data_IF_724566013094
#
_entry.id   IF_724566013094
#
_cell.length_a   1.000
_cell.length_b   1.000
_cell.length_c   1.000
_cell.angle_alpha   90.00
_cell.angle_beta   90.00
_cell.angle_gamma   90.00
#
_symmetry.space_group_name_H-M   'P 1'
#
loop_
_entity.id
_entity.type
_entity.pdbx_description
1 polymer ?
#
# COMPACT_ATOMS: atom_id res chain seq x y z
N UNK A 1 -5.78 6.68 24.28
CA UNK A 1 -4.57 6.33 23.37
C UNK A 1 -5.86 6.89 22.30
N UNK A 2 -6.13 8.30 21.76
CA UNK A 2 -6.45 8.68 20.84
C UNK A 2 -5.72 8.45 19.55
N UNK A 3 -6.16 7.08 18.73
CA UNK A 3 -5.89 7.05 17.50
C UNK A 3 -5.30 8.41 16.87
N UNK A 4 -4.45 8.88 16.03
CA UNK A 4 -4.33 10.08 15.28
C UNK A 4 -4.75 9.97 13.57
N UNK A 5 -6.23 10.86 14.47
CA UNK A 5 -6.67 10.88 13.45
C UNK A 5 -6.90 12.65 12.18
N UNK A 6 -5.67 13.16 12.86
CA UNK A 6 -5.06 14.34 12.30
C UNK A 6 -3.71 13.24 11.28
N UNK A 7 -3.37 12.32 11.17
CA UNK A 7 -2.74 11.84 10.43
C UNK A 7 -3.89 11.32 8.94
N UNK A 8 -4.32 10.60 9.47
CA UNK A 8 -5.64 10.22 8.43
C UNK A 8 -6.33 11.29 7.48
N UNK A 9 -6.40 12.42 8.49
CA UNK A 9 -7.19 13.56 7.55
C UNK A 9 -5.94 14.39 6.59
N UNK A 10 -4.86 14.22 7.39
CA UNK A 10 -4.03 14.68 6.41
C UNK A 10 -3.60 14.09 5.35
N UNK A 11 -3.78 12.75 5.17
CA UNK A 11 -3.70 11.70 3.79
C UNK A 11 -5.10 11.92 2.50
N UNK A 12 -6.05 11.95 3.35
CA UNK A 12 -7.05 12.05 2.99
C UNK A 12 -8.13 13.32 2.55
N UNK A 13 -7.54 13.97 3.86
CA UNK A 13 -8.45 15.38 2.63
C UNK A 13 -7.98 16.24 1.61
N UNK A 14 -6.95 15.98 1.21
CA UNK A 14 -6.86 16.38 -0.50
C UNK A 14 -7.18 16.00 -1.44
N UNK A 15 -7.89 14.37 -1.23
CA UNK A 15 -8.54 13.75 -2.24
C UNK A 15 -10.27 13.66 -1.98
N UNK A 16 -10.28 14.35 -0.72
CA UNK A 16 -12.12 14.49 -0.32
C UNK A 16 -11.93 16.35 -1.06
N UNK A 17 -10.81 16.89 -0.89
CA UNK A 17 -11.35 18.38 -1.55
C UNK A 17 -11.47 18.45 -3.27
N UNK A 18 -10.76 17.34 -3.74
CA UNK A 18 -10.78 16.87 -4.68
C UNK A 18 -11.62 16.86 -5.61
N UNK A 19 -12.39 15.77 -4.57
CA UNK A 19 -13.73 15.13 -5.18
C UNK A 19 -15.12 16.12 -4.79
N UNK A 20 -14.44 16.55 -3.96
CA UNK A 20 -15.66 18.22 -3.56
C UNK A 20 -15.34 18.91 -4.74
N UNK A 21 -14.45 19.39 -5.45
CA UNK A 21 -14.18 20.04 -5.96
C UNK A 21 -14.59 19.62 -7.89
N UNK A 22 -14.45 18.21 -7.96
CA UNK A 22 -15.22 17.87 -9.30
C UNK A 22 -16.56 17.66 -9.11
N UNK A 23 -16.88 17.54 -8.05
CA UNK A 23 -18.82 16.89 -8.11
C UNK A 23 -19.47 18.81 -7.51
N UNK A 24 -18.54 19.75 -7.89
CA UNK A 24 -19.18 21.18 -7.58
C UNK A 24 -19.32 21.69 -9.69
N UNK A 25 -18.41 20.73 -10.47
CA UNK A 25 -18.60 21.23 -11.86
C UNK A 25 -19.54 20.04 -12.17
N UNK A 26 -19.32 18.91 -11.55
CA UNK A 26 -20.57 17.34 -12.12
C UNK A 26 -21.86 17.52 -11.04
N UNK A 27 -22.69 17.82 -10.80
CA UNK A 27 -23.69 17.45 -9.76
C UNK A 27 -24.01 16.36 -10.03
N UNK A 28 -23.92 15.46 -10.73
CA UNK A 28 -24.69 14.50 -10.98
C UNK A 28 -23.14 13.34 -10.70
N UNK A 29 -22.24 13.59 -10.33
CA UNK A 29 -21.19 12.60 -9.61
C UNK A 29 -21.39 11.74 -8.45
N UNK A 30 -21.49 10.82 -8.65
CA UNK A 30 -21.82 9.76 -7.04
C UNK A 30 -20.12 9.15 -7.17
N UNK A 31 -20.06 8.85 -5.65
CA UNK A 31 -18.65 8.75 -4.97
C UNK A 31 -18.72 7.22 -3.91
N UNK A 32 -18.37 6.02 -4.38
CA UNK A 32 -18.46 5.03 -3.57
C UNK A 32 -17.01 4.73 -2.93
N UNK A 33 -16.95 4.54 -1.67
CA UNK A 33 -16.20 3.62 -0.77
C UNK A 33 -16.12 2.28 -1.17
N UNK A 34 -15.34 1.68 -1.94
CA UNK A 34 -15.65 0.36 -1.95
C UNK A 34 -14.89 -0.69 -0.63
N UNK A 35 -13.94 0.16 0.13
CA UNK A 35 -12.94 -0.47 0.89
C UNK A 35 -13.80 -1.17 2.33
N UNK A 36 -13.96 -2.79 2.31
CA UNK A 36 -14.54 -3.31 3.67
C UNK A 36 -14.24 -2.57 5.29
N UNK A 37 -14.76 -1.63 6.14
CA UNK A 37 -14.47 -1.32 6.93
C UNK A 37 -14.07 -2.44 8.23
N UNK A 38 -14.09 -3.89 7.72
CA UNK A 38 -14.19 -5.08 8.70
C UNK A 38 -12.33 -5.01 8.45
N UNK A 39 -12.06 -5.27 7.13
CA UNK A 39 -10.54 -5.56 6.73
C UNK A 39 -9.97 -4.19 6.83
N UNK A 40 -10.38 -3.14 7.01
CA UNK A 40 -9.93 -2.18 7.50
C UNK A 40 -9.11 -2.13 8.86
N UNK A 41 -9.76 -2.66 9.89
CA UNK A 41 -9.69 -3.02 11.29
C UNK A 41 -8.47 -4.01 11.72
N UNK A 42 -9.09 -5.05 10.93
CA UNK A 42 -7.79 -6.15 10.71
C UNK A 42 -6.34 -5.97 9.88
N UNK A 43 -6.25 -4.72 9.20
CA UNK A 43 -5.73 -4.52 8.64
C UNK A 43 -4.28 -3.28 9.66
N UNK A 44 -5.17 -2.68 10.20
CA UNK A 44 -4.47 -2.10 11.27
C UNK A 44 -4.28 -2.75 12.51
N UNK A 45 -4.88 -3.60 12.71
CA UNK A 45 -4.03 -4.68 14.22
C UNK A 45 -2.93 -5.53 13.66
N UNK A 46 -2.60 -5.96 12.31
CA UNK A 46 -1.73 -6.92 11.51
C UNK A 46 -0.53 -5.64 11.41
N UNK A 47 -1.04 -4.30 11.13
CA UNK A 47 0.48 -3.25 10.92
C UNK A 47 0.87 -3.11 12.66
N UNK A 48 -0.23 -3.47 13.23
CA UNK A 48 0.21 -3.07 14.69
C UNK A 48 1.24 -3.93 15.33
N UNK A 49 0.94 -5.02 14.58
CA UNK A 49 2.10 -6.12 14.86
C UNK A 49 2.78 -6.61 14.61
N UNK A 50 3.10 -6.03 13.06
CA UNK A 50 4.69 -5.69 12.31
C UNK A 50 5.45 -4.49 13.00
N UNK A 51 4.46 -3.48 13.65
CA UNK A 51 5.42 -2.40 14.26
C UNK A 51 6.21 -3.06 15.60
N UNK A 52 5.01 -3.36 16.17
CA UNK A 52 5.48 -4.62 17.41
C UNK A 52 6.92 -5.06 17.18
N UNK A 53 7.07 -6.12 15.80
CA UNK A 53 7.95 -6.81 15.86
C UNK A 53 9.31 -6.21 15.49
N UNK A 54 9.07 -4.84 14.54
CA UNK A 54 10.37 -4.24 13.92
C UNK A 54 11.03 -3.51 15.87
N UNK A 55 9.86 -3.37 16.40
CA UNK A 55 10.11 -2.43 17.65
C UNK A 55 10.81 -3.69 18.40
N UNK A 56 11.09 -4.62 18.23
CA UNK A 56 11.51 -5.74 19.35
C UNK A 56 13.22 -6.09 18.71
N UNK A 57 12.91 -6.37 17.33
CA UNK A 57 14.31 -5.95 16.33
C UNK A 57 15.09 -5.12 17.03
N UNK A 58 14.67 -4.21 16.65
CA UNK A 58 15.57 -2.56 17.69
C UNK A 58 16.22 -2.85 18.50
N UNK A 59 15.38 -3.74 19.62
CA UNK A 59 16.16 -3.34 20.79
C UNK A 59 16.86 -4.71 20.90
N UNK A 60 17.06 -5.97 20.20
CA UNK A 60 17.55 -7.00 20.59
C UNK A 60 18.45 -7.41 19.19
N UNK A 61 18.22 -7.16 18.25
CA UNK A 61 18.91 -7.58 17.12
C UNK A 61 17.99 -8.96 16.33
N UNK A 62 16.95 -9.42 16.94
CA UNK A 62 16.77 -10.72 16.35
C UNK A 62 15.36 -10.79 16.07
N UNK A 63 15.29 -11.61 15.37
CA UNK A 63 14.70 -11.65 13.89
C UNK A 63 13.60 -13.28 13.92
N UNK A 64 12.48 -13.49 14.73
CA UNK A 64 11.74 -14.91 14.60
C UNK A 64 11.13 -14.89 13.32
N UNK A 65 11.76 -15.91 12.23
CA UNK A 65 10.89 -15.81 10.97
C UNK A 65 9.96 -16.28 11.15
N UNK A 66 9.36 -17.36 11.64
CA UNK A 66 8.34 -18.13 11.64
C UNK A 66 7.24 -17.29 12.35
N UNK A 67 7.40 -16.28 13.18
CA UNK A 67 6.68 -15.45 13.25
C UNK A 67 6.38 -13.98 12.63
N UNK A 68 7.28 -13.86 11.69
CA UNK A 68 7.16 -12.99 10.34
C UNK A 68 6.02 -13.99 9.38
N UNK A 69 6.15 -14.92 9.37
CA UNK A 69 5.84 -15.89 8.42
C UNK A 69 4.49 -16.06 8.38
N UNK A 70 4.09 -16.35 9.61
CA UNK A 70 2.36 -16.17 10.16
C UNK A 70 1.95 -14.94 9.92
N UNK A 71 2.79 -13.68 10.00
CA UNK A 71 2.07 -12.15 10.25
C UNK A 71 1.71 -11.88 8.75
N UNK A 72 2.67 -12.05 7.88
CA UNK A 72 2.90 -11.90 6.42
C UNK A 72 1.57 -12.63 5.99
N UNK A 73 1.47 -14.05 6.21
CA UNK A 73 0.50 -15.25 5.86
C UNK A 73 -1.00 -14.31 6.40
N UNK A 74 -1.13 -14.27 7.54
CA UNK A 74 -2.42 -13.17 8.05
C UNK A 74 -2.55 -12.23 6.86
N UNK A 75 -1.71 -11.42 6.37
CA UNK A 75 -1.87 -10.28 5.47
C UNK A 75 -2.38 -10.34 4.24
N UNK A 76 -1.69 -11.34 3.45
CA UNK A 76 -1.40 -11.84 2.15
C UNK A 76 -3.17 -12.33 2.33
N UNK A 77 -3.57 -13.29 2.71
CA UNK A 77 -4.79 -13.78 3.37
C UNK A 77 -5.79 -12.67 3.24
N UNK A 78 -5.74 -12.05 4.13
CA UNK A 78 -6.68 -10.85 4.36
C UNK A 78 -6.77 -9.86 3.28
N UNK A 79 -5.95 -9.72 2.32
CA UNK A 79 -6.07 -8.96 0.91
C UNK A 79 -5.96 -9.97 0.12
N UNK A 80 -6.27 -11.42 0.14
CA UNK A 80 -7.31 -11.67 -1.05
C UNK A 80 -8.71 -11.85 -1.07
N UNK A 81 -8.88 -12.39 0.51
CA UNK A 81 -10.59 -12.30 0.34
C UNK A 81 -11.19 -10.84 0.56
N UNK A 82 -10.53 -9.76 0.65
CA UNK A 82 -10.71 -8.45 0.51
C UNK A 82 -11.05 -7.76 -1.18
N UNK A 83 -10.19 -8.57 -1.50
CA UNK A 83 -9.85 -7.90 -2.95
C UNK A 83 -10.97 -8.22 -4.08
N UNK A 84 -11.37 -9.50 -3.97
CA UNK A 84 -12.76 -10.72 -4.27
C UNK A 84 -13.66 -9.63 -4.54
N UNK A 85 -13.73 -8.81 -2.88
CA UNK A 85 -15.26 -8.52 -2.74
C UNK A 85 -15.17 -7.34 -3.01
N UNK A 86 -14.18 -6.66 -3.64
CA UNK A 86 -14.09 -5.17 -3.53
C UNK A 86 -13.77 -5.17 -5.45
N UNK A 87 -13.25 -5.83 -6.08
CA UNK A 87 -13.53 -6.06 -7.50
C UNK A 87 -15.26 -6.52 -8.02
N UNK A 88 -15.81 -7.23 -7.57
CA UNK A 88 -17.22 -7.39 -7.45
C UNK A 88 -18.31 -6.17 -7.14
N UNK A 89 -17.48 -5.52 -5.84
CA UNK A 89 -18.66 -4.87 -5.65
C UNK A 89 -17.93 -3.10 -6.79
N UNK A 90 -17.12 -3.04 -6.97
CA UNK A 90 -17.06 -2.08 -8.44
C UNK A 90 -17.04 -2.25 -9.70
N UNK A 91 -17.33 -3.82 -9.89
CA UNK A 91 -18.17 -4.38 -11.30
C UNK A 91 -19.39 -3.99 -11.32
N UNK A 92 -19.71 -4.45 -10.27
CA UNK A 92 -21.70 -4.27 -10.08
C UNK A 92 -21.89 -2.55 -10.07
N UNK A 93 -21.35 -1.39 -9.44
CA UNK A 93 -21.39 -0.01 -9.73
C UNK A 93 -20.97 0.27 -10.85
N UNK A 94 -19.89 0.17 -11.48
CA UNK A 94 -19.86 0.48 -12.75
C UNK A 94 -20.45 0.16 -13.49
N UNK A 95 -21.27 -1.17 -13.72
CA UNK A 95 -22.72 -1.87 -14.83
C UNK A 95 -23.14 -0.92 -14.51
N UNK A 96 -23.80 0.36 -14.17
CA UNK A 96 -24.52 1.12 -13.63
C UNK A 96 -24.51 2.19 -14.46
N UNK A 97 -23.50 2.88 -14.84
CA UNK A 97 -23.03 4.16 -15.44
C UNK A 97 -21.95 4.17 -16.87
N UNK A 98 -21.89 5.03 -17.46
CA UNK A 98 -21.21 5.10 -19.41
C UNK A 98 -19.97 5.20 -18.71
N UNK A 99 -19.66 5.95 -17.60
CA UNK A 99 -18.27 6.32 -17.03
C UNK A 99 -17.47 5.93 -15.87
N UNK A 100 -17.15 5.55 -15.03
CA UNK A 100 -16.49 5.72 -13.90
C UNK A 100 -14.51 5.76 -13.82
N UNK A 101 -14.25 6.77 -12.60
CA UNK A 101 -13.16 6.27 -12.06
C UNK A 101 -12.97 5.70 -10.90
N UNK A 102 -12.29 4.73 -11.22
CA UNK A 102 -11.54 3.92 -9.98
C UNK A 102 -10.35 4.37 -9.48
N UNK A 103 -9.88 4.60 -7.91
CA UNK A 103 -8.74 5.07 -7.39
C UNK A 103 -8.54 4.25 -6.75
N UNK A 104 -7.40 3.30 -6.88
CA UNK A 104 -6.61 2.23 -6.82
C UNK A 104 -5.39 2.40 -6.03
N UNK A 105 -4.80 1.29 -5.16
CA UNK A 105 -3.23 1.14 -4.67
C UNK A 105 -2.76 -0.17 -5.92
N UNK A 106 -1.91 -0.79 -4.98
CA UNK A 106 -0.90 -1.85 -5.83
C UNK A 106 -1.63 -3.04 -6.76
N UNK A 107 -3.11 -3.32 -6.16
CA UNK A 107 -3.77 -4.20 -6.78
C UNK A 107 -4.91 -3.94 -8.07
N UNK A 108 -4.44 -2.35 -8.66
CA UNK A 108 -5.24 -1.38 -9.86
C UNK A 108 -5.40 -2.14 -10.88
N UNK A 109 -3.90 -3.21 -11.07
CA UNK A 109 -4.05 -4.52 -12.08
C UNK A 109 -5.03 -5.55 -12.10
N UNK A 110 -5.11 -5.84 -11.08
CA UNK A 110 -5.97 -7.31 -10.49
C UNK A 110 -7.22 -6.52 -10.84
N UNK A 111 -7.85 -5.37 -10.19
CA UNK A 111 -9.07 -5.16 -10.36
C UNK A 111 -9.49 -4.82 -11.99
N UNK A 112 -8.66 -4.33 -12.80
CA UNK A 112 -8.65 -4.20 -14.14
C UNK A 112 -9.13 -5.51 -15.31
N UNK A 113 -8.04 -6.40 -14.67
CA UNK A 113 -8.56 -7.61 -15.36
C UNK A 113 -9.67 -8.28 -14.81
N UNK A 114 -10.48 -8.53 -13.51
CA UNK A 114 -11.75 -8.68 -13.32
C UNK A 114 -12.11 -7.70 -13.74
N UNK A 115 -12.48 -6.72 -13.98
CA UNK A 115 -13.76 -6.18 -14.55
C UNK A 115 -13.53 -6.42 -15.62
N UNK A 116 -12.15 -6.69 -16.27
CA UNK A 116 -12.65 -6.92 -17.74
C UNK A 116 -13.17 -8.18 -18.23
N UNK A 117 -13.01 -9.40 -17.41
CA UNK A 117 -13.43 -10.51 -17.22
C UNK A 117 -15.42 -10.31 -17.23
N UNK A 118 -15.84 -9.21 -16.35
CA UNK A 118 -17.02 -8.85 -16.38
C UNK A 118 -17.74 -8.30 -17.58
N UNK A 119 -16.71 -8.02 -18.50
CA UNK A 119 -17.25 -7.17 -19.53
C UNK A 119 -17.28 -5.46 -19.69
N UNK A 120 -16.63 -5.06 -18.91
CA UNK A 120 -16.29 -3.40 -18.83
C UNK A 120 -15.15 -3.32 -19.12
N UNK A 121 -15.27 -2.33 -20.29
CA UNK A 121 -13.77 -1.55 -20.82
C UNK A 121 -12.82 -0.70 -20.37
N UNK A 122 -12.17 -1.37 -19.68
CA UNK A 122 -10.84 -0.81 -18.73
C UNK A 122 -9.86 0.07 -19.56
N UNK A 123 -9.65 0.84 -18.82
CA UNK A 123 -8.10 1.92 -18.63
C UNK A 123 -7.17 1.71 -17.86
N UNK A 124 -6.21 1.54 -17.80
CA UNK A 124 -5.17 1.60 -16.25
C UNK A 124 -4.09 2.93 -16.45
N UNK A 125 -3.95 3.62 -15.64
CA UNK A 125 -3.19 5.04 -15.28
C UNK A 125 -2.68 4.70 -14.24
N UNK A 126 -1.24 4.76 -14.39
CA UNK A 126 -0.48 5.08 -12.79
C UNK A 126 0.18 6.47 -12.52
N UNK A 127 -0.62 6.94 -11.39
CA UNK A 127 -0.23 8.54 -11.25
C UNK A 127 1.22 8.59 -10.79
N UNK A 128 1.83 8.07 -10.35
CA UNK A 128 3.12 7.77 -9.83
C UNK A 128 4.60 7.06 -10.26
N UNK A 129 4.92 7.33 -11.34
CA UNK A 129 6.52 6.47 -11.96
C UNK A 129 7.70 7.47 -11.90
N UNK A 130 9.02 6.37 -11.58
CA UNK A 130 9.10 5.62 -11.15
C UNK A 130 8.53 5.77 -9.57
N UNK A 131 7.80 4.38 -9.21
CA UNK A 131 8.05 4.03 -7.95
C UNK A 131 9.04 3.09 -7.62
N UNK A 132 9.19 3.31 -5.93
CA UNK A 132 10.48 2.44 -5.57
C UNK A 132 10.34 1.91 -4.24
N UNK A 133 9.95 0.50 -4.21
CA UNK A 133 9.49 -0.41 -3.53
C UNK A 133 10.10 -0.53 -2.60
N UNK A 134 9.34 -0.52 -0.99
CA UNK A 134 9.73 -0.48 0.24
C UNK A 134 10.38 -2.10 0.66
N UNK A 135 11.19 -2.20 1.00
CA UNK A 135 11.38 -3.55 1.96
C UNK A 135 10.45 -5.01 1.79
N UNK A 136 9.21 -3.94 2.50
CA UNK A 136 7.71 -4.62 3.22
C UNK A 136 7.31 -5.12 1.74
N UNK A 137 7.14 -4.12 1.13
CA UNK A 137 6.32 -3.92 0.06
C UNK A 137 7.11 -5.74 -0.84
N UNK A 138 8.49 -5.06 -1.28
CA UNK A 138 9.40 -6.29 -2.26
C UNK A 138 9.32 -7.69 -0.69
N UNK A 139 9.13 -7.93 0.20
CA UNK A 139 8.89 -8.92 1.19
C UNK A 139 7.17 -9.64 0.70
N UNK A 140 6.37 -8.75 0.34
CA UNK A 140 4.96 -9.34 0.28
C UNK A 140 5.10 -10.05 -0.91
N UNK A 141 5.55 -9.46 -2.15
CA UNK A 141 5.84 -9.71 -3.27
C UNK A 141 6.23 -11.09 -3.60
N UNK A 142 7.92 -11.05 -2.75
CA UNK A 142 8.51 -12.57 -2.73
C UNK A 142 7.91 -13.36 -2.11
N UNK A 143 7.12 -13.36 -1.19
CA UNK A 143 5.99 -14.14 -0.64
C UNK A 143 5.11 -14.84 -1.36
N UNK A 144 4.66 -13.89 -2.02
CA UNK A 144 3.41 -14.11 -2.91
C UNK A 144 3.43 -14.95 -4.14
N UNK A 145 4.72 -14.32 -4.93
CA UNK A 145 4.90 -15.16 -6.07
C UNK A 145 5.81 -16.67 -5.72
N UNK A 146 6.37 -17.01 -4.68
CA UNK A 146 7.23 -18.00 -4.54
C UNK A 146 6.56 -19.03 -3.21
N UNK A 147 5.90 -18.29 -2.59
CA UNK A 147 5.18 -19.08 -1.34
C UNK A 147 6.55 -18.90 0.03
N UNK A 148 6.40 -19.92 0.71
CA UNK A 148 7.12 -20.11 1.73
C UNK A 148 8.26 -21.15 1.54
N UNK A 149 8.69 -21.18 0.44
CA UNK A 149 9.77 -22.54 -0.36
C UNK A 149 11.00 -22.73 0.95
N UNK A 150 10.89 -23.64 1.23
CA UNK A 150 11.59 -24.71 2.32
C UNK A 150 13.33 -23.91 1.41
N UNK A 151 14.07 -23.12 2.18
CA UNK A 151 15.39 -23.45 1.43
C UNK A 151 16.27 -21.92 1.97
N UNK A 152 17.80 -22.49 2.09
CA UNK A 152 18.67 -21.48 3.09
C UNK A 152 18.10 -20.26 2.67
N UNK A 153 18.19 -19.95 1.38
CA UNK A 153 18.07 -18.75 0.39
C UNK A 153 16.96 -18.11 0.44
N UNK A 154 16.23 -18.64 0.66
CA UNK A 154 15.05 -18.15 0.72
C UNK A 154 14.30 -17.41 1.82
N UNK A 155 15.03 -17.90 3.31
CA UNK A 155 14.78 -17.45 4.13
C UNK A 155 16.01 -16.76 4.67
N UNK A 156 17.33 -16.57 4.28
CA UNK A 156 18.48 -15.78 3.90
C UNK A 156 17.55 -14.40 3.33
N UNK A 157 16.55 -14.41 2.67
CA UNK A 157 16.61 -13.35 1.58
C UNK A 157 15.33 -12.45 2.20
N UNK A 158 14.57 -13.79 3.30
CA UNK A 158 13.37 -13.02 3.52
C UNK A 158 14.20 -12.03 5.28
N UNK A 159 15.06 -12.83 5.98
CA UNK A 159 15.29 -12.23 6.87
C UNK A 159 15.98 -10.66 6.62
N UNK A 160 16.88 -10.64 5.48
CA UNK A 160 17.67 -9.19 4.65
C UNK A 160 16.05 -8.68 4.96
N UNK A 161 15.29 -8.91 4.07
CA UNK A 161 13.85 -7.86 3.95
C UNK A 161 13.22 -7.70 5.24
N UNK A 162 12.66 -8.11 5.71
CA UNK A 162 12.43 -7.55 7.22
C UNK A 162 13.66 -7.11 7.69
N UNK A 163 14.84 -7.14 7.94
CA UNK A 163 16.07 -6.16 8.66
C UNK A 163 16.07 -5.08 8.38
N UNK A 164 16.03 -4.87 6.51
CA UNK A 164 15.82 -3.74 5.75
C UNK A 164 14.65 -2.78 5.94
N UNK A 165 13.62 -3.70 6.36
CA UNK A 165 12.39 -3.02 6.40
C UNK A 165 12.16 -2.57 8.23
N UNK A 166 13.11 -3.07 9.31
CA UNK A 166 13.48 -2.62 10.85
C UNK A 166 13.98 -1.10 10.51
N UNK A 167 14.87 -1.26 9.40
CA UNK A 167 16.45 -0.28 9.09
C UNK A 167 15.12 1.02 8.48
N UNK A 168 14.52 0.85 7.62
CA UNK A 168 12.90 1.77 6.77
C UNK A 168 12.84 2.82 8.00
N UNK A 169 12.03 1.85 8.79
CA UNK A 169 11.04 2.25 10.08
C UNK A 169 12.13 2.98 11.11
N UNK A 170 13.45 2.62 11.47
CA UNK A 170 14.07 3.18 12.91
C UNK A 170 14.69 4.46 11.84
N UNK A 171 15.35 4.35 10.67
CA UNK A 171 16.47 5.23 9.75
C UNK A 171 15.47 6.29 9.33
N UNK A 172 14.59 6.11 9.14
CA UNK A 172 14.07 7.02 8.13
C UNK A 172 12.47 7.45 8.11
N UNK A 173 11.71 6.45 9.01
CA UNK A 173 9.97 6.87 8.90
C UNK A 173 10.03 7.63 10.75
N UNK A 174 10.66 6.86 11.72
CA UNK A 174 10.49 7.33 13.35
C UNK A 174 10.92 8.95 12.98
N UNK A 175 12.39 8.96 12.64
CA UNK A 175 13.53 10.46 12.40
C UNK A 175 12.25 11.71 11.81
N UNK A 176 11.39 10.94 10.98
CA UNK A 176 10.88 11.88 9.61
C UNK A 176 9.40 12.99 10.85
N UNK A 177 9.37 13.92 9.62
CA UNK A 177 8.01 14.68 9.98
C UNK A 177 6.74 13.95 9.67
N UNK A 178 6.47 13.12 8.58
CA UNK A 178 5.25 12.32 7.91
C UNK A 178 6.63 11.22 6.90
N UNK A 179 5.14 10.07 6.83
CA UNK A 179 5.36 9.07 5.87
C UNK A 179 6.12 9.76 4.44
N UNK A 180 5.41 10.72 4.14
CA UNK A 180 6.07 11.50 2.51
C UNK A 180 7.77 11.65 2.42
N UNK A 181 8.02 12.47 3.24
CA UNK A 181 9.22 12.72 4.24
C UNK A 181 10.40 11.73 4.04
N UNK A 182 10.44 10.69 5.15
CA UNK A 182 10.75 9.17 5.12
C UNK A 182 10.86 8.76 4.34
N UNK A 183 9.83 8.34 3.38
CA UNK A 183 9.80 7.95 1.90
C UNK A 183 10.52 8.68 0.42
N UNK A 184 10.77 9.92 1.01
CA UNK A 184 11.50 10.22 -0.28
C UNK A 184 12.95 10.26 0.38
N UNK A 185 13.47 10.71 1.60
CA UNK A 185 14.70 10.34 1.99
C UNK A 185 15.37 8.98 1.64
N UNK A 186 14.67 7.67 1.96
CA UNK A 186 14.86 6.32 1.95
C UNK A 186 15.16 6.35 0.59
N UNK A 187 14.07 6.66 -0.41
CA UNK A 187 14.46 6.28 -2.23
C UNK A 187 15.74 7.54 -1.99
N UNK A 188 15.97 8.17 -2.39
CA UNK A 188 17.04 9.15 -2.82
C UNK A 188 18.32 8.58 -1.95
N UNK A 189 18.89 7.60 -1.23
CA UNK A 189 19.38 6.61 -0.53
C UNK A 189 19.59 5.47 -1.16
N UNK A 190 18.66 4.79 -1.56
CA UNK A 190 18.34 4.24 -2.14
C UNK A 190 18.29 3.44 -3.42
N UNK A 191 18.15 4.17 -4.08
CA UNK A 191 17.61 4.73 -5.53
C UNK A 191 18.13 5.94 -6.35
N UNK A 192 19.24 6.16 -6.22
CA UNK A 192 19.68 7.06 -6.48
C UNK A 192 19.49 8.08 -8.38
N UNK A 193 19.07 6.67 -9.14
CA UNK A 193 18.80 6.77 -10.36
C UNK A 193 17.15 7.38 -10.43
N UNK A 194 16.59 7.41 -9.69
CA UNK A 194 14.94 8.25 -9.50
C UNK A 194 14.88 9.71 -8.72
N UNK A 195 16.38 10.43 -8.97
CA UNK A 195 16.48 11.49 -8.42
C UNK A 195 16.36 12.70 -9.38
N UNK A 196 16.70 12.64 -10.48
CA UNK A 196 16.66 13.36 -11.72
C UNK A 196 14.71 13.43 -12.08
N UNK A 197 13.85 12.66 -11.76
CA UNK A 197 12.45 12.68 -11.89
C UNK A 197 11.98 13.47 -10.96
N UNK A 198 12.19 13.03 -9.70
CA UNK A 198 11.35 13.33 -8.77
C UNK A 198 11.55 15.14 -8.30
N UNK A 199 13.09 15.07 -8.47
CA UNK A 199 13.39 16.93 -8.45
C UNK A 199 12.51 17.87 -9.54
N UNK A 200 11.96 17.30 -10.45
CA UNK A 200 11.23 17.95 -11.37
C UNK A 200 10.00 18.26 -11.10
N UNK A 201 9.14 17.01 -10.78
CA UNK A 201 7.85 17.30 -10.00
C UNK A 201 7.72 18.41 -8.79
N UNK A 202 8.83 18.47 -8.08
CA UNK A 202 8.93 19.54 -7.11
C UNK A 202 8.52 20.83 -7.19
N UNK A 203 8.67 21.47 -8.58
CA UNK A 203 8.70 22.72 -9.13
C UNK A 203 7.29 23.25 -9.63
N UNK A 204 5.82 22.25 -9.01
CA UNK A 204 4.74 22.59 -9.15
C UNK A 204 3.68 22.11 -8.26
N UNK A 205 4.51 22.43 -6.74
CA UNK A 205 3.62 22.39 -5.98
C UNK A 205 4.13 23.95 -5.49
#
# INVERSE_FOLDING_TARGET
>A
IQEPIEHFRSEVEPLLKSIRGIALRKPNLEVYCYKDPSVIRESVHLATEAMIKVYKWSLTGKIDLEDWKKLVYSWLTLQDRALDREANYIARETGKVEESLCIAGFNGKYIKEHLKEEGCKVDLKYVYLPYHFTPLDILLRVIRLKGFKKGKYMEARIRELIERHGHFIRDYVVPSRDYDEAYRKWVLDNAPWIKHRLLRRARWM
#
